data_IF_758167412837
#
_entry.id   IF_758167412837
#
_cell.length_a   1.000
_cell.length_b   1.000
_cell.length_c   1.000
_cell.angle_alpha   90.00
_cell.angle_beta   90.00
_cell.angle_gamma   90.00
#
_symmetry.space_group_name_H-M   'P 1'
#
loop_
_entity.id
_entity.type
_entity.pdbx_description
1 polymer ?
#
# COMPACT_ATOMS: atom_id res chain seq x y z
N UNK A 1 -16.64 5.90 8.83
CA UNK A 1 -15.83 5.49 7.62
C UNK A 1 -13.71 5.49 8.06
N UNK A 2 -13.59 4.31 7.78
CA UNK A 2 -11.57 4.78 8.06
C UNK A 2 -11.05 3.82 7.37
N UNK A 3 -10.10 4.49 7.02
CA UNK A 3 -9.06 3.76 5.88
C UNK A 3 -8.29 3.20 6.39
N UNK A 4 -8.12 2.13 5.63
CA UNK A 4 -6.68 1.06 6.33
C UNK A 4 -5.87 1.03 5.20
N UNK A 5 -4.43 0.88 5.56
CA UNK A 5 -3.01 0.47 4.95
C UNK A 5 -2.47 -0.44 5.78
N UNK A 6 -2.55 -2.04 5.11
CA UNK A 6 -1.74 -2.51 5.46
C UNK A 6 -0.78 -3.56 4.59
N UNK A 7 0.87 -3.24 4.94
CA UNK A 7 1.76 -3.26 4.45
C UNK A 7 2.57 -4.25 5.10
N UNK A 8 2.92 -6.13 4.71
CA UNK A 8 3.86 -6.95 5.16
C UNK A 8 5.57 -6.05 4.64
N UNK A 9 6.35 -5.73 5.47
CA UNK A 9 7.35 -5.02 5.45
C UNK A 9 8.49 -6.48 5.36
N UNK A 10 8.42 -7.67 5.32
CA UNK A 10 9.49 -8.43 5.57
C UNK A 10 9.48 -9.05 4.44
N UNK A 11 10.01 -8.38 3.01
CA UNK A 11 10.64 -8.88 2.31
C UNK A 11 12.04 -8.17 1.65
N UNK A 12 12.66 -8.54 0.77
CA UNK A 12 14.15 -8.18 0.29
C UNK A 12 14.06 -6.68 -0.46
N UNK A 13 13.14 -6.28 -0.62
CA UNK A 13 12.41 -4.84 -1.41
C UNK A 13 13.06 -4.14 -0.29
N UNK A 14 11.89 -4.04 0.83
CA UNK A 14 12.30 -3.07 1.89
C UNK A 14 13.42 -3.14 2.73
N UNK A 15 14.37 -4.16 2.92
CA UNK A 15 15.32 -4.53 3.15
C UNK A 15 17.12 -3.73 2.49
N UNK A 16 16.60 -4.15 1.01
CA UNK A 16 17.58 -3.27 -0.20
C UNK A 16 17.15 -1.57 -0.56
N UNK A 17 15.86 -1.07 0.06
CA UNK A 17 15.62 -0.23 -0.10
C UNK A 17 14.98 0.99 0.60
N UNK A 18 15.21 1.53 1.61
CA UNK A 18 14.57 1.98 2.94
C UNK A 18 13.91 3.17 2.26
N UNK A 19 13.57 3.01 1.34
CA UNK A 19 12.13 4.19 0.76
C UNK A 19 10.98 3.48 0.56
N UNK A 20 11.52 2.15 0.15
CA UNK A 20 10.42 1.56 -0.29
C UNK A 20 9.04 1.57 0.44
N UNK A 21 9.07 1.73 1.75
CA UNK A 21 7.68 1.76 2.41
C UNK A 21 7.03 3.07 2.23
N UNK A 22 7.76 4.00 2.05
CA UNK A 22 7.27 5.48 1.70
C UNK A 22 6.81 5.55 0.62
N UNK A 23 7.66 5.11 -0.59
CA UNK A 23 6.91 4.78 -1.88
C UNK A 23 5.67 4.26 -2.11
N UNK A 24 5.53 3.08 -1.41
CA UNK A 24 4.09 2.54 -1.48
C UNK A 24 3.08 3.47 -0.96
N UNK A 25 3.53 3.51 0.27
CA UNK A 25 1.92 4.17 1.14
C UNK A 25 1.95 5.38 0.27
N UNK A 26 3.07 6.56 -0.23
CA UNK A 26 2.65 7.77 -1.03
C UNK A 26 1.76 7.45 -2.50
N UNK A 27 1.71 6.32 -2.79
CA UNK A 27 1.29 5.93 -4.29
C UNK A 27 -0.17 5.51 -3.43
N UNK A 28 -0.43 4.66 -2.78
CA UNK A 28 -1.58 4.27 -1.91
C UNK A 28 -2.76 5.36 -1.56
N UNK A 29 -2.18 6.25 -1.02
CA UNK A 29 -2.71 7.40 -0.68
C UNK A 29 -3.28 8.41 -2.05
N UNK A 30 -2.45 8.34 -3.01
CA UNK A 30 -2.62 9.24 -4.43
C UNK A 30 -4.24 9.68 -4.29
N UNK A 31 -4.89 10.51 -4.22
CA UNK A 31 -6.30 11.06 -4.50
C UNK A 31 -6.13 10.24 -5.52
N UNK A 32 -5.30 11.04 -6.73
CA UNK A 32 -6.03 10.63 -8.27
C UNK A 32 -6.28 9.04 -8.68
N UNK A 33 -5.86 8.19 -7.77
CA UNK A 33 -5.80 6.84 -8.01
C UNK A 33 -7.36 6.44 -7.00
N UNK A 34 -6.74 6.68 -5.52
CA UNK A 34 -7.95 6.66 -4.40
C UNK A 34 -9.24 6.03 -5.21
N UNK A 35 -9.77 5.32 -4.72
CA UNK A 35 -11.34 4.85 -4.70
C UNK A 35 -12.05 4.63 -3.44
N UNK A 36 -12.62 5.46 -3.02
CA UNK A 36 -13.15 5.31 -1.50
C UNK A 36 -14.09 4.32 -1.48
N UNK A 37 -14.84 3.29 -2.71
CA UNK A 37 -15.54 2.49 -2.64
C UNK A 37 -14.86 0.98 -3.06
N UNK A 38 -13.40 0.58 -2.94
CA UNK A 38 -13.03 -0.35 -3.35
C UNK A 38 -11.55 -0.57 -3.16
N UNK A 39 -11.17 -1.62 -2.88
CA UNK A 39 -9.76 -2.22 -2.03
C UNK A 39 -8.93 -1.94 -3.22
N UNK A 40 -7.36 -1.59 -2.70
CA UNK A 40 -6.57 -2.15 -3.94
C UNK A 40 -4.92 -2.81 -3.12
N UNK A 41 -4.65 -3.83 -3.89
CA UNK A 41 -3.62 -4.69 -3.71
C UNK A 41 -2.14 -3.73 -3.87
N UNK A 42 -1.39 -3.84 -2.74
CA UNK A 42 -0.02 -2.96 -2.86
C UNK A 42 0.86 -3.72 -3.53
N UNK A 43 1.71 -3.39 -4.19
CA UNK A 43 2.91 -3.95 -4.74
C UNK A 43 4.35 -3.38 -4.33
N UNK A 44 5.33 -4.38 -4.57
CA UNK A 44 6.78 -3.89 -4.17
C UNK A 44 7.72 -3.39 -5.63
N UNK A 45 9.00 -2.57 -5.73
CA UNK A 45 9.52 -2.73 -6.66
C UNK A 45 9.54 -3.66 -7.40
N UNK A 46 9.69 -4.73 -7.15
CA UNK A 46 9.44 -6.14 -7.86
C UNK A 46 8.20 -6.68 -8.50
N UNK A 47 7.30 -6.31 -8.15
CA UNK A 47 6.28 -7.08 -8.33
C UNK A 47 5.10 -7.76 -7.60
N UNK A 48 5.85 -8.39 -6.22
CA UNK A 48 4.88 -8.81 -5.66
C UNK A 48 4.06 -8.28 -4.88
N UNK A 49 3.20 -8.57 -4.42
CA UNK A 49 1.88 -8.12 -3.16
C UNK A 49 2.75 -8.00 -2.03
N UNK A 50 2.48 -6.60 -1.60
CA UNK A 50 2.60 -6.39 -0.24
C UNK A 50 1.76 -6.61 0.71
N UNK A 51 0.85 -6.01 0.00
CA UNK A 51 -0.21 -5.78 1.44
C UNK A 51 -1.63 -4.86 0.72
N UNK A 52 -2.28 -4.50 1.31
CA UNK A 52 -4.05 -3.38 0.52
C UNK A 52 -4.37 -2.52 1.15
N UNK A 53 -4.89 -1.32 0.85
CA UNK A 53 -5.45 -0.70 0.82
C UNK A 53 -7.32 -0.32 0.78
N UNK A 54 -7.86 -0.32 2.10
CA UNK A 54 -9.03 -0.30 1.63
C UNK A 54 -9.89 0.37 2.82
N UNK A 55 -11.35 0.86 2.70
CA UNK A 55 -12.47 1.37 3.32
C UNK A 55 -12.83 0.54 4.10
N UNK A 56 -12.88 0.95 5.49
CA UNK A 56 -14.14 0.20 6.68
C UNK A 56 -14.85 0.97 6.66
N UNK A 57 -16.44 0.72 6.30
CA UNK A 57 -17.44 1.31 7.03
C UNK A 57 -18.14 0.65 8.20
N UNK A 58 -17.88 1.42 9.27
CA UNK A 58 -18.63 1.44 10.54
C UNK A 58 -19.73 1.86 10.87
#
# INVERSE_FOLDING_TARGET
>A
MKLVIEVDTENEAFDSNPDELQRIVSDAVDLTKLRLDTGRNLYDSNGNRVGDIWIEHV
#
